data_IF_055828219111
#
_entry.id   IF_055828219111
#
_cell.length_a   1.000
_cell.length_b   1.000
_cell.length_c   1.000
_cell.angle_alpha   90.00
_cell.angle_beta   90.00
_cell.angle_gamma   90.00
#
_symmetry.space_group_name_H-M   'P 1'
#
loop_
_entity.id
_entity.type
_entity.pdbx_description
1 polymer ?
#
# COMPACT_ATOMS: atom_id res chain seq x y z
N UNK A 1 -21.31 27.66 -14.97
CA UNK A 1 -21.28 26.54 -13.70
C UNK A 1 -19.93 25.90 -13.90
N UNK A 2 -18.93 26.26 -12.94
CA UNK A 2 -17.79 25.94 -12.38
C UNK A 2 -17.64 24.55 -12.30
N UNK A 3 -17.12 23.58 -12.84
CA UNK A 3 -17.23 22.32 -12.24
C UNK A 3 -16.19 22.47 -11.31
N UNK A 4 -16.26 22.16 -10.01
CA UNK A 4 -15.80 21.96 -8.71
C UNK A 4 -14.55 20.92 -8.97
N UNK A 5 -13.25 21.43 -9.61
CA UNK A 5 -12.12 20.50 -9.77
C UNK A 5 -11.73 20.10 -7.81
N UNK A 6 -12.31 19.13 -7.39
CA UNK A 6 -11.27 18.29 -6.33
C UNK A 6 -10.28 17.98 -6.54
N UNK A 7 -9.52 19.26 -7.07
CA UNK A 7 -8.12 19.03 -7.25
C UNK A 7 -7.36 17.62 -6.64
N UNK A 8 -7.07 17.04 -7.48
CA UNK A 8 -6.12 15.28 -7.46
C UNK A 8 -4.74 15.57 -7.24
N UNK A 9 -4.38 15.77 -5.79
CA UNK A 9 -3.51 15.75 -6.19
C UNK A 9 -2.48 15.03 -7.01
N UNK A 10 -1.41 16.02 -7.41
CA UNK A 10 -0.87 15.72 -8.78
C UNK A 10 -0.17 14.31 -7.76
N UNK A 11 -0.38 12.97 -8.34
CA UNK A 11 0.07 11.63 -8.38
C UNK A 11 1.10 11.72 -9.09
N UNK A 12 2.12 11.84 -7.77
CA UNK A 12 3.97 11.43 -8.51
C UNK A 12 3.93 10.32 -9.56
N UNK A 13 4.36 11.13 -10.43
CA UNK A 13 5.34 9.32 -11.69
C UNK A 13 5.31 8.32 -11.22
N UNK A 14 5.87 7.59 -10.07
CA UNK A 14 5.64 6.86 -9.33
C UNK A 14 4.15 6.39 -8.71
N UNK A 15 3.46 7.29 -8.33
CA UNK A 15 2.32 7.02 -8.07
C UNK A 15 1.50 6.06 -9.27
N UNK A 16 1.60 7.29 -10.45
CA UNK A 16 0.63 7.05 -11.11
C UNK A 16 1.83 5.82 -11.86
N UNK A 17 2.60 5.39 -12.32
CA UNK A 17 3.35 4.16 -12.67
C UNK A 17 2.43 2.98 -11.42
N UNK A 18 2.44 2.90 -10.66
CA UNK A 18 1.91 1.99 -9.33
C UNK A 18 0.32 2.20 -9.90
N UNK A 19 -0.34 2.97 -10.08
CA UNK A 19 -1.63 2.81 -10.59
C UNK A 19 -2.38 2.44 -12.00
N UNK A 20 -1.31 2.80 -13.22
CA UNK A 20 -0.95 2.09 -14.52
C UNK A 20 -0.80 0.71 -14.07
N UNK A 21 0.39 0.43 -13.59
CA UNK A 21 0.70 -0.68 -13.15
C UNK A 21 -0.83 -1.83 -13.18
N UNK A 22 -1.27 -1.64 -11.76
CA UNK A 22 -2.40 -2.71 -11.31
C UNK A 22 -3.40 -2.36 -12.48
N UNK A 23 -3.62 -1.45 -13.32
CA UNK A 23 -4.67 -1.20 -14.07
C UNK A 23 -4.56 -1.54 -15.06
N UNK A 24 -3.43 -2.28 -16.02
CA UNK A 24 -2.81 -3.07 -17.16
C UNK A 24 -2.35 -4.69 -16.65
N UNK A 25 -2.26 -5.00 -15.42
CA UNK A 25 -2.25 -6.34 -15.18
C UNK A 25 -3.61 -7.09 -15.19
N UNK A 26 -4.41 -6.12 -14.33
CA UNK A 26 -5.78 -6.65 -13.89
C UNK A 26 -6.49 -6.82 -15.37
N UNK A 27 -6.51 -5.64 -16.25
CA UNK A 27 -7.06 -5.76 -17.59
C UNK A 27 -6.46 -7.20 -18.04
N UNK A 28 -5.48 -7.30 -18.32
CA UNK A 28 -4.71 -8.43 -18.80
C UNK A 28 -5.44 -9.87 -18.41
N UNK A 29 -4.97 -9.96 -16.82
CA UNK A 29 -6.07 -11.24 -16.14
C UNK A 29 -6.96 -11.12 -16.60
N UNK A 30 -8.23 -10.17 -16.45
CA UNK A 30 -9.35 -10.23 -16.81
C UNK A 30 -9.83 -10.97 -18.18
N UNK A 31 -9.04 -10.72 -19.28
CA UNK A 31 -8.69 -11.03 -20.57
C UNK A 31 -8.43 -12.48 -20.86
N UNK A 32 -7.71 -13.31 -19.99
CA UNK A 32 -7.45 -14.70 -19.82
C UNK A 32 -6.07 -14.85 -20.14
N UNK A 33 -4.97 -13.64 -20.20
CA UNK A 33 -3.81 -13.62 -20.72
C UNK A 33 -3.00 -14.38 -19.83
N UNK A 34 -1.67 -14.96 -20.85
CA UNK A 34 -0.99 -15.47 -19.28
C UNK A 34 0.29 -14.53 -18.77
N UNK A 35 0.03 -14.46 -17.66
CA UNK A 35 1.02 -13.47 -16.44
C UNK A 35 2.56 -14.02 -16.52
N UNK A 36 3.33 -13.15 -16.33
CA UNK A 36 4.82 -13.44 -16.11
C UNK A 36 5.23 -14.04 -14.51
N UNK A 37 6.06 -14.33 -14.35
CA UNK A 37 6.13 -14.82 -12.62
C UNK A 37 5.98 -13.42 -12.05
N UNK A 38 6.35 -12.11 -12.11
CA UNK A 38 6.16 -10.85 -11.45
C UNK A 38 5.68 -9.73 -12.22
N UNK A 39 4.28 -10.22 -12.52
CA UNK A 39 3.36 -9.38 -13.33
C UNK A 39 3.23 -8.04 -13.02
N UNK A 40 2.97 -7.66 -12.11
CA UNK A 40 3.05 -6.29 -11.11
C UNK A 40 4.49 -5.58 -11.20
N UNK A 41 4.80 -6.18 -10.14
CA UNK A 41 6.53 -5.67 -10.54
C UNK A 41 6.75 -5.30 -12.11
N UNK A 42 6.70 -6.36 -12.72
CA UNK A 42 7.55 -5.69 -13.69
C UNK A 42 6.36 -4.76 -14.87
N UNK A 43 5.35 -4.66 -14.52
CA UNK A 43 4.60 -3.45 -15.41
C UNK A 43 4.48 -2.29 -14.30
N UNK A 44 4.57 -2.22 -13.22
CA UNK A 44 5.27 -0.89 -12.21
C UNK A 44 6.70 -0.57 -12.93
N UNK A 45 7.31 -1.28 -13.06
CA UNK A 45 9.13 -0.63 -13.29
C UNK A 45 8.69 -0.06 -14.61
N UNK A 46 8.16 -1.00 -15.89
CA UNK A 46 7.74 -0.66 -17.24
C UNK A 46 7.14 0.82 -17.64
N UNK A 47 6.09 0.88 -16.57
CA UNK A 47 5.61 2.21 -15.91
C UNK A 47 6.37 3.36 -15.60
N UNK A 48 6.91 3.25 -15.03
CA UNK A 48 7.82 3.81 -13.88
C UNK A 48 9.31 4.60 -15.15
N UNK A 49 9.94 3.52 -15.49
CA UNK A 49 11.23 3.58 -16.58
C UNK A 49 11.09 3.42 -18.01
N UNK A 50 10.13 2.77 -18.31
CA UNK A 50 10.03 2.33 -19.53
C UNK A 50 11.14 0.75 -19.97
N UNK A 51 11.34 0.47 -18.75
CA UNK A 51 12.53 -0.93 -19.08
C UNK A 51 11.41 -2.08 -18.53
N UNK A 52 11.76 -3.04 -19.40
CA UNK A 52 11.65 -4.38 -19.52
C UNK A 52 12.27 -5.56 -18.28
N UNK A 53 13.45 -4.94 -18.02
CA UNK A 53 14.29 -5.94 -16.78
C UNK A 53 14.16 -5.08 -15.34
N UNK A 54 13.94 -5.49 -14.79
CA UNK A 54 14.33 -4.45 -13.61
C UNK A 54 15.40 -4.64 -12.98
N UNK A 55 16.41 -3.55 -12.71
CA UNK A 55 17.73 -3.16 -12.54
C UNK A 55 17.86 -3.13 -11.40
N UNK A 56 18.72 -2.85 -10.90
CA UNK A 56 19.43 -2.45 -9.71
C UNK A 56 18.94 -1.18 -9.27
N UNK A 57 19.49 -0.09 -9.81
CA UNK A 57 19.06 0.75 -9.78
C UNK A 57 17.54 0.91 -9.33
N UNK A 58 16.66 0.53 -9.98
CA UNK A 58 15.10 0.62 -9.90
C UNK A 58 14.94 0.14 -8.62
N UNK A 59 15.27 -0.75 -8.13
CA UNK A 59 15.18 -1.23 -6.79
C UNK A 59 15.56 -0.04 -5.65
N UNK A 60 16.80 0.71 -6.39
CA UNK A 60 17.44 1.26 -5.62
C UNK A 60 16.06 2.54 -5.30
N UNK A 61 15.24 2.57 -6.10
CA UNK A 61 14.09 3.80 -5.95
C UNK A 61 13.74 3.59 -4.32
N UNK A 62 12.98 2.31 -4.12
CA UNK A 62 12.82 1.64 -2.64
C UNK A 62 14.03 1.77 -1.69
N UNK A 63 15.10 1.88 -1.98
CA UNK A 63 15.87 1.38 -0.81
C UNK A 63 17.41 1.64 -1.53
N UNK A 64 18.06 3.46 -1.28
CA UNK A 64 18.58 4.01 -1.94
C UNK A 64 20.26 3.24 -1.76
N UNK A 65 20.62 2.74 -0.32
CA UNK A 65 21.63 2.40 0.20
C UNK A 65 21.86 0.57 -0.34
N UNK A 66 20.85 0.06 -1.32
CA UNK A 66 21.16 -1.12 -1.82
C UNK A 66 22.24 -1.40 -2.58
N UNK A 67 22.97 -2.28 -2.39
CA UNK A 67 24.09 -3.17 -2.86
C UNK A 67 23.91 -3.52 -3.94
N UNK A 68 24.56 -4.13 -5.08
CA UNK A 68 24.69 -5.05 -5.44
C UNK A 68 24.97 -7.07 -5.38
N UNK A 69 25.45 -6.78 -4.42
CA UNK A 69 25.85 -8.03 -3.50
C UNK A 69 24.60 -8.19 -2.64
N UNK A 70 24.13 -7.48 -2.01
CA UNK A 70 22.61 -8.00 -0.90
C UNK A 70 21.69 -8.45 -2.41
N UNK A 71 21.59 -7.85 -3.40
CA UNK A 71 20.28 -7.75 -4.36
C UNK A 71 20.67 -9.57 -5.04
N UNK A 72 22.11 -10.02 -5.09
CA UNK A 72 21.91 -11.06 -5.81
C UNK A 72 21.61 -12.35 -5.42
N UNK A 73 21.63 -12.39 -4.02
CA UNK A 73 20.97 -13.54 -3.17
C UNK A 73 19.39 -13.26 -3.15
N UNK A 74 18.66 -12.35 -2.84
CA UNK A 74 17.39 -11.97 -2.51
C UNK A 74 16.84 -11.62 -3.76
N UNK A 75 17.32 -11.36 -4.78
CA UNK A 75 16.16 -11.44 -6.25
C UNK A 75 15.12 -11.15 -6.32
N UNK A 76 15.09 -12.25 -6.42
CA UNK A 76 13.84 -13.15 -6.36
C UNK A 76 12.37 -12.34 -5.26
N UNK A 77 12.81 -12.47 -3.86
CA UNK A 77 12.36 -11.91 -2.70
C UNK A 77 12.16 -10.25 -2.77
N UNK A 78 12.79 -9.75 -3.13
CA UNK A 78 12.94 -8.17 -3.64
C UNK A 78 11.64 -7.93 -5.03
N UNK A 79 12.01 -9.12 -5.87
CA UNK A 79 10.86 -8.61 -7.08
C UNK A 79 9.33 -9.35 -6.56
N UNK A 80 9.49 -10.15 -5.82
CA UNK A 80 8.08 -10.68 -5.00
C UNK A 80 7.86 -9.87 -4.26
N UNK A 81 8.39 -9.13 -3.23
CA UNK A 81 7.96 -8.02 -2.33
C UNK A 81 7.41 -7.16 -3.01
N UNK A 82 8.13 -6.88 -4.40
CA UNK A 82 7.17 -5.58 -5.02
C UNK A 82 5.94 -5.80 -5.58
N UNK A 83 6.23 -7.21 -6.19
CA UNK A 83 4.73 -7.35 -6.68
C UNK A 83 3.29 -7.84 -6.25
N UNK A 84 3.56 -8.07 -4.47
CA UNK A 84 2.83 -8.11 -3.49
C UNK A 84 2.45 -6.58 -3.11
N UNK A 85 3.28 -5.98 -3.01
CA UNK A 85 2.92 -4.13 -2.42
C UNK A 85 2.24 -4.01 -3.95
N UNK A 86 2.75 -4.07 -4.89
CA UNK A 86 1.83 -3.62 -6.35
C UNK A 86 -0.04 -3.79 -6.15
N UNK A 87 0.02 -5.22 -6.08
CA UNK A 87 -0.91 -6.28 -6.59
C UNK A 87 -1.53 -6.05 -5.28
N UNK A 88 -1.49 -6.18 -3.87
CA UNK A 88 -2.42 -5.40 -3.20
C UNK A 88 -2.28 -3.77 -2.86
N UNK A 89 -2.05 -2.86 -3.83
CA UNK A 89 -2.18 -1.57 -3.61
C UNK A 89 -1.91 -0.98 -2.30
N UNK A 90 -0.83 -1.27 -1.83
CA UNK A 90 -0.04 -0.94 -0.45
C UNK A 90 -0.17 -1.77 0.94
N UNK A 91 -1.44 -2.54 0.62
CA UNK A 91 -2.01 -2.83 1.72
C UNK A 91 -0.96 -3.99 2.35
N UNK A 92 -0.17 -4.69 1.71
CA UNK A 92 0.92 -5.67 2.26
C UNK A 92 2.38 -5.24 1.80
N UNK A 93 3.23 -4.51 2.64
CA UNK A 93 4.75 -4.40 2.00
C UNK A 93 5.07 -5.58 3.30
N UNK A 94 6.01 -6.36 2.14
CA UNK A 94 6.97 -7.47 2.57
C UNK A 94 8.27 -6.63 2.48
N UNK A 95 9.18 -7.59 3.67
CA UNK A 95 10.62 -7.04 3.76
C UNK A 95 10.89 -8.23 2.42
N UNK A 96 12.31 -7.80 1.50
CA UNK A 96 12.86 -6.85 2.13
C UNK A 96 12.73 -5.17 1.80
N UNK A 97 11.59 -5.07 1.67
CA UNK A 97 10.84 -3.61 1.34
C UNK A 97 11.01 -2.40 2.50
N UNK A 98 11.45 -1.34 2.50
CA UNK A 98 11.12 -0.78 3.68
C UNK A 98 9.39 -0.20 3.90
N UNK A 99 9.35 -0.45 5.60
CA UNK A 99 8.07 0.30 5.21
C UNK A 99 7.19 1.30 5.13
N UNK A 100 7.94 2.62 4.57
CA UNK A 100 7.27 3.40 4.00
C UNK A 100 7.17 3.44 2.37
N UNK A 101 7.75 2.18 1.61
CA UNK A 101 7.16 1.73 0.37
C UNK A 101 6.12 1.90 -0.12
N UNK A 102 4.89 1.26 0.56
CA UNK A 102 3.66 1.66 0.61
C UNK A 102 3.03 2.33 0.84
N UNK A 103 3.87 3.56 1.71
CA UNK A 103 2.99 5.15 2.16
C UNK A 103 3.43 5.82 0.74
N UNK A 104 5.10 5.78 -0.07
CA UNK A 104 5.37 6.31 -0.66
C UNK A 104 4.73 6.52 -2.41
N UNK A 105 4.04 4.84 -3.00
CA UNK A 105 3.26 4.03 -3.61
C UNK A 105 1.65 4.53 -3.62
N UNK A 106 0.91 4.60 -2.49
CA UNK A 106 -0.08 4.34 -2.25
C UNK A 106 -0.83 5.48 -0.95
N UNK A 107 -0.49 6.27 -0.70
CA UNK A 107 -0.52 7.38 0.40
C UNK A 107 -2.27 7.34 1.05
N UNK A 108 -3.28 6.90 0.24
CA UNK A 108 -4.03 6.04 0.73
C UNK A 108 -4.33 5.07 1.96
N UNK A 109 -3.06 4.26 1.64
CA UNK A 109 -2.97 3.00 2.52
C UNK A 109 -2.80 3.88 3.98
N UNK A 110 -1.84 4.82 4.22
CA UNK A 110 -2.13 5.75 5.27
C UNK A 110 -3.51 6.04 6.07
N UNK A 111 -3.72 6.74 4.97
CA UNK A 111 -5.43 7.05 5.53
C UNK A 111 -6.28 6.54 6.29
N UNK A 112 -6.44 4.82 5.37
CA UNK A 112 -6.75 3.74 5.70
C UNK A 112 -6.56 3.23 7.11
N UNK A 113 -5.37 3.00 7.89
CA UNK A 113 -4.89 2.46 8.65
C UNK A 113 -5.58 3.38 9.89
N UNK A 114 -4.68 5.12 9.58
CA UNK A 114 -5.25 5.76 10.48
C UNK A 114 -6.77 5.51 10.71
N UNK A 115 -7.85 5.83 9.88
CA UNK A 115 -9.09 5.87 10.34
C UNK A 115 -9.41 4.45 10.74
N UNK A 116 -8.85 3.07 10.50
CA UNK A 116 -9.00 2.01 11.39
C UNK A 116 -8.72 2.07 12.83
N UNK A 117 -7.35 2.72 13.11
CA UNK A 117 -7.06 2.69 14.52
C UNK A 117 -7.83 4.50 15.31
N UNK A 118 -8.78 5.46 15.01
CA UNK A 118 -9.27 5.81 15.25
C UNK A 118 -10.65 5.07 15.26
N UNK A 119 -11.07 4.17 14.81
CA UNK A 119 -12.43 4.04 14.85
C UNK A 119 -12.16 2.47 15.84
N UNK A 120 -11.43 1.98 16.16
CA UNK A 120 -10.82 1.14 16.77
C UNK A 120 -10.97 1.89 18.47
N UNK A 121 -9.91 3.23 18.26
CA UNK A 121 -10.20 3.77 19.92
C UNK A 121 -11.74 4.55 20.32
N UNK A 122 -12.73 4.62 18.71
CA UNK A 122 -13.99 4.98 19.57
C UNK A 122 -14.79 3.62 20.01
N UNK A 123 -14.77 3.09 19.69
CA UNK A 123 -15.16 1.47 20.14
C UNK A 123 -14.89 1.37 21.56
N UNK A 124 -13.35 1.66 21.38
CA UNK A 124 -12.84 0.84 23.01
C UNK A 124 -13.62 2.14 24.08
N UNK A 125 -13.44 3.68 23.42
CA UNK A 125 -14.21 4.55 24.37
C UNK A 125 -15.55 4.72 24.57
N UNK A 126 -16.60 3.61 23.57
CA UNK A 126 -18.10 3.59 23.89
C UNK A 126 -17.91 2.59 24.60
N UNK A 127 -16.83 1.59 24.60
CA UNK A 127 -17.25 0.32 25.65
C UNK A 127 -17.00 0.78 27.34
N UNK A 128 -15.98 1.79 27.55
CA UNK A 128 -15.46 2.34 28.64
C UNK A 128 -16.97 3.01 29.54
N UNK A 129 -17.35 3.70 28.71
CA UNK A 129 -18.72 5.03 28.61
C UNK A 129 -20.01 3.60 28.96
N UNK A 130 -19.99 3.03 28.38
CA UNK A 130 -21.19 1.78 28.79
C UNK A 130 -20.69 1.36 30.06
N UNK A 131 -19.76 0.95 30.35
CA UNK A 131 -19.16 0.35 31.70
C UNK A 131 -19.66 1.33 32.62
N UNK A 132 -19.04 2.42 33.00
CA UNK A 132 -19.11 3.41 33.46
C UNK A 132 -20.47 3.36 33.76
N UNK A 133 -21.70 4.11 32.69
CA UNK A 133 -23.07 4.25 33.17
C UNK A 133 -23.49 2.98 34.33
N UNK A 134 -23.36 1.94 33.64
CA UNK A 134 -23.91 0.87 34.48
C UNK A 134 -23.08 0.59 35.81
N UNK A 135 -22.24 1.23 35.93
CA UNK A 135 -21.86 1.51 37.53
C UNK A 135 -22.29 2.29 38.67
N UNK A 136 -22.59 3.50 37.93
CA UNK A 136 -23.17 4.55 38.31
C UNK A 136 -24.38 4.05 38.52
N UNK A 137 -25.39 3.59 37.66
CA UNK A 137 -27.16 3.32 38.07
C UNK A 137 -26.82 1.87 38.58
N UNK A 138 -26.10 1.25 38.88
CA UNK A 138 -25.92 0.07 40.21
C UNK A 138 -25.90 0.63 41.41
N UNK A 139 -24.45 1.59 41.34
CA UNK A 139 -24.59 2.42 42.72
C UNK A 139 -25.70 3.67 43.22
N UNK A 140 -26.45 3.91 42.05
CA UNK A 140 -27.79 4.68 42.45
C UNK A 140 -28.81 3.60 43.04
N UNK A 141 -29.04 2.19 42.52
CA UNK A 141 -29.78 1.29 43.05
C UNK A 141 -29.64 0.63 44.27
N UNK A 142 -28.42 1.10 44.92
CA UNK A 142 -28.17 0.48 46.10
C UNK A 142 -27.85 1.25 47.43
N UNK A 143 -28.40 2.66 47.08
CA UNK A 143 -28.63 3.82 48.13
C UNK A 143 -30.15 4.27 47.97
#
# INVERSE_FOLDING_TARGET
>A
MSARSQALVPLSAEQQAAWRAVAETEKRRHQGNTLAEYPYAGAFFRCLNGSRRISLSDLRFFMPSLTAEELRGNRSQWLYAVDVLIETQGEVCLLPLPGDAAERLFPSVRFRVRERSRHKSALVMQKYSRQQAREAEQKARAY
#
